data_IF_665834615712
#
_entry.id   IF_665834615712
#
_cell.length_a   1.000
_cell.length_b   1.000
_cell.length_c   1.000
_cell.angle_alpha   90.00
_cell.angle_beta   90.00
_cell.angle_gamma   90.00
#
_symmetry.space_group_name_H-M   'P 1'
#
loop_
_entity.id
_entity.type
_entity.pdbx_description
1 polymer ?
#
# COMPACT_ATOMS: atom_id res chain seq x y z
N UNK A 1 -9.57 -1.31 -42.37
CA UNK A 1 -9.17 0.20 -41.05
C UNK A 1 -7.73 -0.73 -40.62
N UNK A 2 -6.70 0.13 -41.48
CA UNK A 2 -5.20 -0.80 -41.26
C UNK A 2 -4.50 -0.01 -41.77
N UNK A 3 -4.07 0.99 -40.82
CA UNK A 3 -3.27 2.33 -41.03
C UNK A 3 -2.05 2.76 -39.70
N UNK A 4 -2.52 1.72 -38.23
CA UNK A 4 -1.67 2.67 -37.74
C UNK A 4 -0.51 1.43 -37.51
N UNK A 5 -0.14 0.50 -38.17
CA UNK A 5 1.20 -0.46 -37.73
C UNK A 5 2.31 -0.23 -38.70
N UNK A 6 2.55 0.82 -39.29
CA UNK A 6 3.71 1.13 -40.52
C UNK A 6 4.48 1.90 -39.79
N UNK A 7 4.31 2.73 -38.62
CA UNK A 7 5.50 4.02 -37.57
C UNK A 7 6.40 3.41 -37.18
N UNK A 8 6.63 2.38 -37.04
CA UNK A 8 7.46 1.37 -35.69
C UNK A 8 8.94 1.01 -36.51
N UNK A 9 9.01 0.52 -37.84
CA UNK A 9 9.78 0.09 -38.35
C UNK A 9 10.82 0.91 -38.98
N UNK A 10 10.42 2.08 -39.89
CA UNK A 10 11.26 2.87 -40.34
C UNK A 10 12.26 4.05 -40.03
N UNK A 11 11.70 4.34 -38.52
CA UNK A 11 12.69 4.76 -37.85
C UNK A 11 13.40 4.50 -37.42
N UNK A 12 14.58 4.67 -38.49
CA UNK A 12 16.27 4.69 -37.77
C UNK A 12 16.64 5.68 -37.85
N UNK A 13 16.29 5.53 -35.93
CA UNK A 13 17.36 6.45 -35.37
C UNK A 13 18.47 5.94 -34.94
N UNK A 14 19.40 5.54 -35.28
CA UNK A 14 20.82 5.59 -34.83
C UNK A 14 20.81 6.40 -33.50
N UNK A 15 20.59 6.31 -32.61
CA UNK A 15 21.09 6.87 -31.34
C UNK A 15 22.52 7.17 -31.18
N UNK A 16 23.04 8.64 -32.14
CA UNK A 16 24.27 9.25 -32.51
C UNK A 16 24.55 9.34 -30.85
N UNK A 17 25.27 9.18 -29.81
CA UNK A 17 25.79 9.67 -28.81
C UNK A 17 26.66 10.56 -29.26
N UNK A 18 26.12 12.02 -28.59
CA UNK A 18 27.02 13.03 -28.54
C UNK A 18 26.43 14.07 -27.32
N UNK A 19 27.16 13.70 -25.90
CA UNK A 19 27.26 14.25 -24.80
C UNK A 19 28.61 15.20 -25.30
N UNK A 20 28.95 16.56 -25.25
CA UNK A 20 29.52 17.47 -25.52
C UNK A 20 29.11 18.38 -24.72
N UNK A 21 29.59 19.08 -23.84
CA UNK A 21 31.09 19.62 -22.85
C UNK A 21 31.20 19.73 -21.68
N UNK A 22 32.14 19.57 -20.69
CA UNK A 22 32.57 19.89 -19.76
C UNK A 22 34.10 20.02 -20.10
N UNK A 23 34.05 21.25 -19.87
CA UNK A 23 35.66 21.59 -19.97
C UNK A 23 36.57 21.45 -18.82
N UNK A 24 37.57 20.66 -18.75
CA UNK A 24 39.11 20.91 -18.85
C UNK A 24 39.75 20.71 -17.34
N UNK A 25 40.10 19.72 -17.18
CA UNK A 25 41.52 19.95 -16.65
C UNK A 25 42.61 18.71 -16.81
N UNK A 26 43.69 18.61 -16.83
CA UNK A 26 44.62 17.60 -17.90
C UNK A 26 45.42 16.48 -16.97
N UNK A 27 45.45 15.24 -18.01
CA UNK A 27 45.95 14.35 -17.89
C UNK A 27 47.57 14.40 -17.80
N UNK A 28 47.64 13.27 -16.70
CA UNK A 28 49.27 12.41 -16.95
C UNK A 28 49.29 11.14 -17.46
N UNK A 29 50.00 11.19 -18.60
CA UNK A 29 49.95 9.89 -19.16
C UNK A 29 50.04 8.25 -18.24
N UNK A 30 49.68 7.28 -19.23
CA UNK A 30 49.79 5.71 -18.94
C UNK A 30 49.76 5.34 -19.60
N UNK A 31 50.62 4.90 -20.86
CA UNK A 31 49.69 3.91 -21.71
C UNK A 31 49.50 2.73 -21.15
N UNK A 32 48.54 1.97 -21.34
CA UNK A 32 48.37 0.19 -20.73
C UNK A 32 47.40 -0.38 -21.92
N UNK A 33 48.03 -1.53 -22.37
CA UNK A 33 47.89 -1.72 -23.90
C UNK A 33 46.26 -2.58 -23.33
N UNK A 34 45.02 -2.41 -24.53
CA UNK A 34 44.01 -2.84 -24.29
C UNK A 34 44.11 -4.31 -24.54
N UNK A 35 43.37 -5.61 -23.50
CA UNK A 35 43.11 -6.89 -24.05
C UNK A 35 41.48 -6.63 -24.03
N UNK A 36 41.23 -6.81 -25.74
CA UNK A 36 39.95 -6.87 -26.09
C UNK A 36 38.96 -8.44 -25.51
N UNK A 37 38.33 -8.38 -24.35
CA UNK A 37 37.71 -9.12 -24.33
C UNK A 37 36.34 -9.66 -24.31
N UNK A 38 35.49 -10.50 -24.86
CA UNK A 38 33.73 -10.22 -25.37
C UNK A 38 33.09 -9.31 -24.11
N UNK A 39 33.03 -8.00 -24.83
CA UNK A 39 31.78 -7.23 -24.50
C UNK A 39 30.61 -7.69 -23.67
N UNK A 40 30.68 -8.21 -22.35
CA UNK A 40 28.81 -8.77 -21.97
C UNK A 40 28.18 -7.30 -22.14
N UNK A 41 27.33 -7.47 -22.84
CA UNK A 41 26.46 -6.16 -22.87
C UNK A 41 25.20 -6.38 -21.63
N UNK A 42 25.93 -5.75 -20.47
CA UNK A 42 25.35 -5.51 -19.60
C UNK A 42 23.59 -5.16 -19.52
N UNK A 43 22.39 -5.81 -19.14
CA UNK A 43 20.90 -5.47 -19.25
C UNK A 43 20.64 -4.49 -18.83
N UNK A 44 20.13 -3.20 -19.27
CA UNK A 44 19.88 -1.90 -19.57
C UNK A 44 18.99 -1.90 -17.95
N UNK A 45 19.58 -1.16 -16.80
CA UNK A 45 19.10 -1.17 -15.85
C UNK A 45 18.26 0.00 -15.70
N UNK A 46 16.94 0.08 -14.66
CA UNK A 46 15.99 1.15 -14.38
C UNK A 46 15.75 1.89 -13.65
N UNK A 47 15.41 2.90 -12.90
CA UNK A 47 15.25 3.77 -11.58
C UNK A 47 13.59 2.72 -11.25
N UNK A 48 14.14 2.33 -9.55
CA UNK A 48 12.72 2.28 -9.22
C UNK A 48 11.88 3.37 -8.74
N UNK A 49 12.67 4.55 -8.24
CA UNK A 49 11.80 5.45 -8.14
C UNK A 49 11.19 6.61 -9.46
N UNK A 50 10.81 5.95 -10.38
CA UNK A 50 10.47 6.37 -11.81
C UNK A 50 8.82 5.22 -11.73
N UNK A 51 8.99 3.94 -11.25
CA UNK A 51 8.07 3.21 -11.75
C UNK A 51 7.05 2.87 -10.37
N UNK A 52 8.12 2.32 -9.97
CA UNK A 52 7.31 1.69 -8.54
C UNK A 52 6.73 3.06 -7.29
N UNK A 53 7.84 3.41 -6.72
CA UNK A 53 7.67 4.16 -5.72
C UNK A 53 8.60 5.14 -6.01
N UNK A 54 8.55 6.50 -5.85
CA UNK A 54 9.27 8.06 -5.34
C UNK A 54 10.01 7.63 -4.70
N UNK A 55 10.34 7.01 -3.67
CA UNK A 55 11.28 7.41 -2.70
C UNK A 55 12.97 5.76 -2.33
N UNK A 56 12.27 5.37 -3.68
CA UNK A 56 12.80 4.58 -3.84
C UNK A 56 14.16 3.99 -4.90
N UNK A 57 15.39 4.23 -4.22
CA UNK A 57 16.69 4.76 -5.05
C UNK A 57 17.10 3.15 -5.36
N UNK A 58 16.12 2.10 -5.80
CA UNK A 58 16.83 1.08 -6.25
C UNK A 58 16.80 0.89 -7.54
N UNK A 59 17.35 -0.17 -7.98
CA UNK A 59 17.44 -0.40 -9.61
C UNK A 59 17.19 -1.43 -9.98
N UNK A 60 16.45 -1.81 -11.15
CA UNK A 60 15.78 -2.89 -11.93
C UNK A 60 16.07 -3.06 -12.67
N UNK A 61 16.46 -4.57 -13.58
CA UNK A 61 16.78 -5.26 -14.78
C UNK A 61 15.39 -5.00 -15.54
N UNK A 62 15.19 -4.81 -16.85
CA UNK A 62 14.24 -4.96 -17.48
C UNK A 62 14.12 -6.90 -18.14
N UNK A 63 12.61 -7.00 -18.13
CA UNK A 63 12.40 -8.47 -18.65
C UNK A 63 12.72 -8.13 -19.99
N UNK A 64 13.01 -9.76 -20.37
CA UNK A 64 13.14 -9.67 -21.86
C UNK A 64 11.73 -9.79 -22.55
N UNK A 65 11.61 -9.20 -23.99
CA UNK A 65 10.95 -9.09 -24.68
C UNK A 65 9.79 -9.87 -24.76
N UNK A 66 10.35 -11.43 -25.16
CA UNK A 66 9.79 -13.05 -25.11
C UNK A 66 9.20 -13.28 -24.10
N UNK A 67 9.85 -12.74 -22.90
CA UNK A 67 8.92 -13.15 -21.47
C UNK A 67 7.93 -12.02 -21.08
N UNK A 68 7.86 -11.32 -21.65
CA UNK A 68 6.60 -10.28 -21.56
C UNK A 68 5.81 -10.59 -22.33
N UNK A 69 5.63 -10.91 -23.56
CA UNK A 69 5.19 -11.16 -24.38
C UNK A 69 4.36 -12.26 -24.33
N UNK A 70 5.26 -13.57 -23.38
CA UNK A 70 4.59 -14.48 -23.28
C UNK A 70 3.32 -14.25 -21.70
N UNK A 71 3.99 -14.06 -21.08
CA UNK A 71 3.28 -13.28 -19.96
C UNK A 71 1.68 -12.64 -20.26
N UNK A 72 2.10 -11.72 -21.06
CA UNK A 72 0.68 -11.20 -21.61
C UNK A 72 0.05 -12.29 -22.74
N UNK A 73 0.49 -12.70 -23.55
CA UNK A 73 -0.44 -13.34 -24.18
C UNK A 73 -1.38 -15.15 -23.50
N UNK A 74 -0.61 -15.28 -22.27
CA UNK A 74 -1.10 -16.40 -21.37
C UNK A 74 -2.31 -15.52 -20.59
N UNK A 75 -2.18 -14.58 -20.00
CA UNK A 75 -3.02 -13.59 -19.41
C UNK A 75 -4.34 -13.21 -20.65
N UNK A 76 -4.03 -12.75 -21.96
CA UNK A 76 -5.22 -12.80 -22.59
C UNK A 76 -5.64 -14.05 -22.94
N UNK A 77 -5.17 -14.71 -23.04
CA UNK A 77 -5.57 -16.18 -23.08
C UNK A 77 -6.78 -17.06 -21.81
N UNK A 78 -6.07 -16.41 -20.59
CA UNK A 78 -7.33 -16.92 -19.40
C UNK A 78 -8.37 -15.71 -19.44
N UNK A 79 -8.33 -14.43 -19.86
CA UNK A 79 -9.07 -13.45 -19.48
C UNK A 79 -9.47 -12.74 -20.28
N UNK A 80 -9.42 -12.72 -21.43
CA UNK A 80 -9.84 -12.02 -23.04
C UNK A 80 -8.73 -10.90 -23.12
N UNK A 81 -9.43 -9.92 -24.29
CA UNK A 81 -8.69 -8.56 -23.98
C UNK A 81 -9.02 -7.53 -23.44
N UNK A 82 -8.18 -6.85 -22.59
CA UNK A 82 -8.43 -5.91 -21.89
C UNK A 82 -7.95 -3.99 -22.44
N UNK A 83 -8.46 -3.71 -22.31
CA UNK A 83 -8.08 -2.12 -22.53
C UNK A 83 -6.81 -1.85 -22.88
N UNK A 84 -6.08 -1.54 -23.83
CA UNK A 84 -4.64 -1.17 -23.52
C UNK A 84 -4.09 -0.11 -22.53
N UNK A 85 -4.58 0.71 -22.12
CA UNK A 85 -4.26 1.37 -20.89
C UNK A 85 -4.33 0.86 -19.12
N UNK A 86 -4.98 -0.51 -19.79
CA UNK A 86 -4.84 -1.08 -18.15
C UNK A 86 -4.20 -2.51 -18.48
N UNK A 87 -3.36 -2.54 -19.30
CA UNK A 87 -2.32 -3.13 -19.71
C UNK A 87 -0.58 -2.72 -18.75
N UNK A 88 -0.50 -3.34 -17.88
CA UNK A 88 1.19 -2.83 -17.34
C UNK A 88 2.11 -2.80 -18.08
N UNK A 89 2.52 -1.69 -18.28
CA UNK A 89 4.07 -2.00 -19.70
C UNK A 89 5.07 -3.03 -19.12
N UNK A 90 6.04 -3.30 -19.87
CA UNK A 90 7.13 -4.08 -19.73
C UNK A 90 7.75 -3.49 -18.65
N UNK A 91 8.47 -2.03 -18.61
CA UNK A 91 9.41 -1.27 -17.01
C UNK A 91 8.24 -1.56 -15.85
N UNK A 92 6.82 -1.16 -15.92
CA UNK A 92 6.43 -1.58 -14.46
C UNK A 92 6.22 -2.99 -14.22
N UNK A 93 5.81 -3.85 -15.34
CA UNK A 93 6.27 -5.55 -14.90
C UNK A 93 7.17 -6.05 -14.02
N UNK A 94 8.48 -5.44 -14.54
CA UNK A 94 9.38 -6.03 -14.65
C UNK A 94 10.27 -5.09 -13.05
N UNK A 95 9.64 -3.82 -13.05
CA UNK A 95 10.06 -3.28 -11.31
C UNK A 95 9.33 -3.86 -10.66
N UNK A 96 7.96 -4.55 -10.32
CA UNK A 96 6.92 -4.98 -9.56
C UNK A 96 7.87 -6.67 -9.18
N UNK A 97 8.25 -7.35 -10.40
CA UNK A 97 8.82 -8.16 -10.14
C UNK A 97 9.93 -8.40 -9.49
N UNK A 98 10.67 -7.52 -9.88
CA UNK A 98 12.09 -7.36 -9.31
C UNK A 98 11.74 -7.75 -7.22
N UNK A 99 10.71 -6.18 -6.85
CA UNK A 99 10.82 -6.87 -5.55
C UNK A 99 10.38 -8.23 -4.80
N UNK A 100 9.62 -8.73 -6.01
CA UNK A 100 8.73 -10.18 -5.65
C UNK A 100 9.75 -11.29 -5.68
N UNK A 101 11.12 -10.83 -6.27
CA UNK A 101 11.90 -11.98 -6.51
C UNK A 101 12.82 -11.93 -4.97
N UNK A 102 12.76 -10.51 -4.13
CA UNK A 102 13.59 -9.81 -3.18
C UNK A 102 12.61 -10.59 -2.04
N UNK A 103 11.19 -10.93 -2.07
CA UNK A 103 10.33 -11.35 -1.39
C UNK A 103 9.65 -9.94 -0.50
N UNK A 104 10.09 -8.59 -1.09
CA UNK A 104 9.20 -7.76 -0.43
C UNK A 104 8.11 -7.49 -0.33
N UNK A 105 7.28 -6.78 -0.06
CA UNK A 105 6.01 -6.50 -0.06
C UNK A 105 5.95 -6.04 -1.63
N UNK A 106 4.57 -6.09 -2.64
CA UNK A 106 4.22 -5.64 -3.86
C UNK A 106 3.53 -4.72 -3.40
N UNK A 107 4.29 -3.40 -2.57
CA UNK A 107 3.86 -2.12 -2.65
C UNK A 107 4.40 -0.88 -4.26
N UNK A 108 3.32 -0.71 -4.82
CA UNK A 108 3.35 0.62 -5.61
C UNK A 108 2.87 1.91 -5.39
N UNK A 109 3.15 2.90 -5.34
CA UNK A 109 2.63 3.90 -5.14
C UNK A 109 1.92 4.51 -6.27
N UNK A 110 0.62 4.20 -5.83
CA UNK A 110 -0.65 4.57 -6.89
C UNK A 110 -0.49 6.35 -7.64
N UNK A 111 0.42 7.40 -6.83
CA UNK A 111 0.83 8.21 -7.21
C UNK A 111 1.89 8.50 -8.67
N UNK A 112 2.63 7.56 -8.90
CA UNK A 112 3.59 6.91 -9.82
C UNK A 112 3.34 5.85 -10.78
N UNK A 113 2.78 4.52 -9.72
CA UNK A 113 2.27 3.58 -11.12
C UNK A 113 0.94 4.22 -11.89
N UNK A 114 0.75 4.19 -13.03
CA UNK A 114 -0.62 4.95 -13.22
C UNK A 114 -0.45 4.74 -15.04
N UNK A 115 -2.16 4.51 -15.70
CA UNK A 115 -1.85 4.53 -17.13
C UNK A 115 -1.21 5.24 -17.50
N UNK A 116 -0.43 5.33 -19.14
CA UNK A 116 0.08 6.23 -19.40
C UNK A 116 1.35 6.63 -19.30
N UNK A 117 2.09 5.92 -17.50
CA UNK A 117 3.13 6.49 -16.98
C UNK A 117 3.97 7.27 -17.81
N UNK A 118 4.51 6.86 -18.32
CA UNK A 118 5.49 7.46 -19.57
C UNK A 118 4.97 8.56 -19.86
N UNK A 119 4.09 8.87 -20.33
CA UNK A 119 3.14 9.90 -20.80
C UNK A 119 3.22 10.95 -19.61
N UNK A 120 2.19 10.72 -18.93
CA UNK A 120 2.54 11.26 -17.42
C UNK A 120 3.92 11.83 -17.10
N UNK A 121 4.75 10.74 -16.40
CA UNK A 121 6.56 11.09 -16.11
C UNK A 121 6.86 12.47 -16.91
N UNK A 122 7.11 12.20 -18.79
CA UNK A 122 7.20 13.92 -19.62
C UNK A 122 6.41 14.81 -18.99
N UNK A 123 4.54 14.95 -18.89
CA UNK A 123 3.94 16.02 -18.45
C UNK A 123 4.80 16.47 -17.20
N UNK A 124 4.92 15.61 -16.07
CA UNK A 124 4.92 16.17 -15.03
C UNK A 124 6.35 16.28 -14.78
N UNK A 125 8.02 16.20 -15.64
CA UNK A 125 8.55 16.72 -15.70
C UNK A 125 8.58 18.17 -16.35
N UNK A 126 7.42 18.52 -17.10
CA UNK A 126 7.09 19.71 -17.85
C UNK A 126 6.96 20.78 -16.92
N UNK A 127 5.52 20.10 -16.56
CA UNK A 127 4.63 20.68 -15.27
C UNK A 127 5.58 21.33 -13.92
N UNK A 128 6.70 20.63 -13.38
CA UNK A 128 7.34 21.02 -12.32
C UNK A 128 7.71 22.26 -12.29
N UNK A 129 8.07 23.16 -13.23
CA UNK A 129 8.35 24.19 -13.27
C UNK A 129 7.10 25.54 -13.66
N UNK A 130 7.36 26.01 -12.06
CA UNK A 130 6.39 27.58 -12.88
C UNK A 130 7.75 28.77 -12.15
N UNK A 131 7.23 29.72 -12.91
CA UNK A 131 8.08 31.11 -12.91
C UNK A 131 7.14 31.98 -11.92
N UNK A 132 7.78 31.47 -10.79
CA UNK A 132 7.19 32.73 -9.11
C UNK A 132 8.65 33.97 -9.26
N UNK A 133 7.83 35.16 -9.70
CA UNK A 133 8.65 36.53 -9.73
C UNK A 133 9.84 36.17 -10.56
N UNK A 134 9.69 35.26 -11.75
CA UNK A 134 11.05 35.01 -13.17
C UNK A 134 11.64 34.47 -12.62
N UNK A 135 11.81 33.44 -10.94
CA UNK A 135 12.94 32.30 -11.12
C UNK A 135 11.55 31.16 -11.07
N UNK A 136 12.29 30.73 -12.13
CA UNK A 136 11.88 29.00 -12.00
C UNK A 136 12.04 28.09 -10.98
N UNK A 137 10.77 28.22 -9.96
CA UNK A 137 10.33 27.57 -8.88
C UNK A 137 9.92 25.96 -9.09
N UNK A 138 10.59 25.00 -8.84
CA UNK A 138 9.90 23.78 -8.70
C UNK A 138 8.33 23.04 -7.78
N UNK A 139 7.53 23.53 -8.48
CA UNK A 139 6.44 22.90 -7.66
C UNK A 139 6.18 21.19 -6.94
N UNK A 140 6.42 20.76 -5.91
CA UNK A 140 5.82 20.21 -5.55
C UNK A 140 4.40 19.48 -5.60
N UNK A 141 3.98 18.81 -6.58
CA UNK A 141 2.42 18.62 -7.01
C UNK A 141 2.29 17.42 -5.94
N UNK A 142 1.90 17.10 -4.94
CA UNK A 142 1.93 16.74 -3.78
C UNK A 142 0.11 16.23 -3.66
N UNK A 143 -0.58 16.33 -4.75
CA UNK A 143 -2.26 15.67 -4.51
C UNK A 143 -2.29 14.70 -3.93
N UNK A 144 -3.20 14.12 -3.35
CA UNK A 144 -3.79 13.13 -3.13
C UNK A 144 -4.36 12.79 -4.19
N UNK A 145 -4.08 11.62 -4.81
CA UNK A 145 -4.79 10.92 -6.28
C UNK A 145 -6.51 10.83 -5.78
N UNK A 146 -7.13 11.07 -7.18
CA UNK A 146 -8.82 11.23 -7.28
C UNK A 146 -8.99 9.70 -7.17
N UNK A 147 -9.92 9.48 -6.68
CA UNK A 147 -10.77 8.34 -6.25
C UNK A 147 -10.26 7.11 -8.05
N UNK A 148 -10.96 8.69 -8.93
CA UNK A 148 -11.00 7.87 -10.17
C UNK A 148 -9.62 7.29 -10.49
N UNK A 149 -8.44 8.11 -10.27
CA UNK A 149 -7.11 7.67 -10.92
C UNK A 149 -6.17 6.83 -10.10
N UNK A 150 -7.30 6.60 -8.64
CA UNK A 150 -6.44 5.35 -8.05
C UNK A 150 -7.10 4.04 -8.31
N UNK A 151 -8.76 3.97 -8.88
CA UNK A 151 -9.66 2.76 -9.29
C UNK A 151 -8.31 2.68 -11.17
N UNK A 152 -8.07 3.54 -11.65
CA UNK A 152 -7.47 2.74 -12.70
C UNK A 152 -6.13 2.34 -12.54
N UNK A 153 -5.25 2.94 -11.48
CA UNK A 153 -3.93 2.50 -11.32
C UNK A 153 -4.04 1.36 -10.42
N UNK A 154 -4.95 1.06 -9.73
CA UNK A 154 -5.31 -0.07 -9.22
C UNK A 154 -6.09 -1.59 -10.07
N UNK A 155 -6.38 -1.10 -11.17
CA UNK A 155 -6.64 -2.23 -12.42
C UNK A 155 -5.07 -2.53 -12.87
N UNK A 156 -4.50 -1.84 -12.83
CA UNK A 156 -2.97 -2.43 -13.96
C UNK A 156 -1.79 -2.47 -12.69
N UNK A 157 -2.16 -2.48 -11.53
CA UNK A 157 -1.38 -3.35 -10.35
C UNK A 157 -1.90 -4.83 -10.28
N UNK A 158 -3.63 -5.18 -10.41
CA UNK A 158 -3.70 -6.24 -10.45
C UNK A 158 -3.75 -6.89 -11.36
N UNK A 159 -3.47 -6.57 -12.61
CA UNK A 159 -3.30 -7.32 -13.81
C UNK A 159 -1.73 -7.49 -14.09
N UNK A 160 -0.78 -7.11 -13.12
CA UNK A 160 0.57 -7.18 -12.84
C UNK A 160 1.18 -8.18 -12.06
N UNK A 161 0.12 -7.86 -10.80
CA UNK A 161 -0.19 -9.33 -9.89
C UNK A 161 -0.05 -10.08 -10.83
N UNK A 162 -1.50 -10.23 -11.27
CA UNK A 162 -1.89 -11.87 -11.93
C UNK A 162 -0.81 -12.34 -13.30
N UNK A 163 -0.37 -11.16 -14.06
CA UNK A 163 0.55 -11.62 -15.17
C UNK A 163 1.82 -12.27 -14.61
N UNK A 164 2.44 -11.93 -12.96
CA UNK A 164 3.27 -12.56 -12.30
C UNK A 164 2.82 -13.43 -11.45
N UNK A 165 1.68 -14.15 -11.72
CA UNK A 165 1.16 -15.28 -10.78
C UNK A 165 1.16 -15.05 -9.33
N UNK A 166 1.46 -14.19 -8.72
CA UNK A 166 1.17 -13.77 -7.26
C UNK A 166 0.02 -13.66 -6.82
N UNK A 167 -0.98 -13.78 -7.84
CA UNK A 167 -2.49 -13.41 -7.15
C UNK A 167 -3.40 -13.59 -7.85
N UNK A 168 -4.91 -14.16 -7.39
CA UNK A 168 -6.36 -14.25 -8.49
C UNK A 168 -7.03 -13.16 -8.53
N UNK A 169 -7.94 -12.91 -9.64
CA UNK A 169 -8.71 -11.92 -9.66
C UNK A 169 -9.72 -11.48 -8.69
N UNK A 170 -10.46 -12.60 -7.67
CA UNK A 170 -10.92 -12.78 -6.78
C UNK A 170 -10.35 -12.41 -5.73
N UNK A 171 -9.16 -12.44 -5.27
CA UNK A 171 -8.45 -12.28 -3.91
C UNK A 171 -8.52 -10.49 -4.30
N UNK A 172 -8.40 -9.64 -5.14
CA UNK A 172 -8.16 -8.48 -5.37
C UNK A 172 -9.60 -7.67 -5.53
N UNK A 173 -10.55 -8.47 -5.70
CA UNK A 173 -11.97 -7.75 -5.88
C UNK A 173 -12.53 -7.84 -4.05
N UNK A 174 -11.89 -8.31 -3.15
CA UNK A 174 -12.44 -8.48 -2.17
C UNK A 174 -11.42 -7.50 -1.67
N UNK A 175 -10.60 -7.02 -1.43
CA UNK A 175 -9.63 -6.34 -1.25
C UNK A 175 -9.88 -4.87 -1.65
N UNK A 176 -10.25 -4.67 -2.92
CA UNK A 176 -10.71 -3.35 -3.73
C UNK A 176 -12.17 -3.04 -2.93
N UNK A 177 -13.06 -3.39 -2.73
CA UNK A 177 -13.80 -3.43 -2.14
C UNK A 177 -14.55 -3.15 -1.14
N UNK A 178 -13.40 -3.30 0.00
CA UNK A 178 -13.01 -3.35 1.37
C UNK A 178 -12.83 -2.24 1.36
N UNK A 179 -11.80 -1.36 1.00
CA UNK A 179 -11.28 -0.04 0.46
C UNK A 179 -12.36 1.03 -0.35
N UNK A 180 -13.04 0.54 -1.68
CA UNK A 180 -14.42 1.47 -1.85
C UNK A 180 -15.50 1.75 -0.95
N UNK A 181 -15.37 0.66 0.00
CA UNK A 181 -16.44 0.58 0.85
C UNK A 181 -16.24 2.03 2.24
N UNK A 182 -15.04 1.98 2.26
CA UNK A 182 -14.32 3.02 3.20
C UNK A 182 -14.63 4.23 2.70
N UNK A 183 -14.28 4.31 1.55
CA UNK A 183 -14.60 5.69 0.69
C UNK A 183 -15.27 6.03 0.45
N UNK A 184 -16.48 4.91 0.32
CA UNK A 184 -17.93 5.65 0.41
C UNK A 184 -18.54 6.25 1.98
N UNK A 185 -18.30 5.47 2.23
CA UNK A 185 -18.30 5.77 4.09
C UNK A 185 -17.78 6.86 4.69
N UNK A 186 -16.30 7.26 4.36
CA UNK A 186 -15.75 8.25 4.91
C UNK A 186 -15.03 9.47 3.38
N UNK A 187 -16.02 9.60 2.57
CA UNK A 187 -15.36 10.47 1.31
C UNK A 187 -14.87 11.37 1.44
N UNK A 188 -15.46 12.73 2.46
CA UNK A 188 -14.88 13.57 2.34
C UNK A 188 -13.61 13.70 3.03
N UNK A 189 -13.11 12.66 4.05
CA UNK A 189 -11.74 12.21 4.58
C UNK A 189 -11.52 11.18 3.78
N UNK A 190 -11.49 11.20 1.88
CA UNK A 190 -10.55 10.47 1.50
C UNK A 190 -9.09 10.48 1.34
N UNK A 191 -8.55 11.60 1.40
CA UNK A 191 -6.80 11.65 1.87
C UNK A 191 -6.52 10.58 3.28
N UNK A 192 -7.27 10.16 4.57
CA UNK A 192 -6.96 9.59 5.57
C UNK A 192 -6.71 7.79 4.92
N UNK A 193 -8.20 7.69 3.86
CA UNK A 193 -8.21 5.95 3.22
C UNK A 193 -7.11 6.15 2.50
N UNK A 194 -6.49 6.81 1.67
CA UNK A 194 -5.29 6.74 0.76
C UNK A 194 -4.43 6.65 1.91
N UNK A 195 -4.28 7.33 2.82
CA UNK A 195 -2.70 7.42 3.52
C UNK A 195 -2.42 5.78 4.38
N UNK A 196 -3.48 5.21 4.88
CA UNK A 196 -3.96 3.83 5.07
C UNK A 196 -3.99 2.80 4.12
N UNK A 197 -4.22 3.03 3.28
CA UNK A 197 -4.19 2.16 1.91
C UNK A 197 -2.66 2.04 1.71
N UNK A 198 -2.03 3.00 1.72
CA UNK A 198 -0.46 3.09 1.47
C UNK A 198 0.33 2.41 2.28
N UNK A 199 -0.16 2.52 3.80
CA UNK A 199 0.80 1.77 5.19
C UNK A 199 -0.06 0.43 4.61
N UNK A 200 -1.10 -0.02 4.84
CA UNK A 200 -1.37 -1.23 4.35
C UNK A 200 -0.82 -1.98 3.71
N UNK A 201 -0.44 -1.44 2.56
CA UNK A 201 0.09 -2.03 1.33
C UNK A 201 1.42 -2.50 1.52
N UNK A 202 2.05 -1.64 2.29
CA UNK A 202 3.91 -0.78 2.02
C UNK A 202 4.35 -1.85 2.88
N UNK A 203 3.60 -1.73 4.09
CA UNK A 203 4.07 -2.56 5.40
C UNK A 203 3.62 -3.46 6.57
N UNK A 204 2.14 -3.41 6.69
CA UNK A 204 1.28 -4.07 7.23
C UNK A 204 1.31 -5.39 6.77
N UNK A 205 1.23 -5.20 5.70
CA UNK A 205 0.49 -6.89 4.44
C UNK A 205 1.73 -7.54 4.67
N UNK A 206 3.15 -7.29 4.90
CA UNK A 206 4.26 -7.95 4.72
C UNK A 206 4.23 -8.74 5.92
N UNK A 207 3.62 -7.99 7.11
CA UNK A 207 3.29 -9.22 8.56
C UNK A 207 2.31 -10.64 8.22
N UNK A 208 1.44 -10.50 7.31
CA UNK A 208 0.78 -11.71 7.26
C UNK A 208 1.77 -12.75 6.03
N UNK A 209 2.66 -12.26 5.75
CA UNK A 209 3.82 -12.98 4.89
C UNK A 209 4.94 -13.70 5.64
N UNK A 210 5.06 -12.67 6.78
CA UNK A 210 6.35 -13.43 7.59
C UNK A 210 5.65 -14.11 8.38
N UNK A 211 4.14 -14.27 8.50
CA UNK A 211 3.45 -15.18 9.87
C UNK A 211 3.28 -16.60 9.31
N UNK A 212 3.11 -16.39 7.54
CA UNK A 212 2.82 -17.72 6.69
C UNK A 212 3.52 -17.25 5.30
N UNK A 213 5.27 -17.67 5.38
CA UNK A 213 6.03 -17.50 4.28
C UNK A 213 5.22 -18.15 2.86
N UNK A 214 4.52 -19.22 2.95
CA UNK A 214 4.01 -20.33 1.79
C UNK A 214 2.45 -19.16 1.51
N UNK A 215 2.16 -18.18 2.27
CA UNK A 215 0.63 -17.54 1.35
C UNK A 215 1.33 -16.74 0.16
N UNK A 216 0.75 -16.81 -0.91
CA UNK A 216 0.59 -16.01 -2.34
C UNK A 216 0.04 -14.49 -1.50
N UNK A 217 0.97 -13.87 -2.21
CA UNK A 217 0.65 -12.24 -2.30
C UNK A 217 -0.81 -11.78 -2.26
N UNK A 218 -1.40 -12.87 -2.99
CA UNK A 218 -3.05 -12.68 -3.57
C UNK A 218 -3.95 -12.77 -1.77
N UNK A 219 -3.41 -13.54 -1.19
CA UNK A 219 -3.83 -14.03 -0.06
C UNK A 219 -3.26 -13.46 0.89
N UNK A 220 -2.74 -12.50 0.92
CA UNK A 220 -1.91 -11.71 1.93
C UNK A 220 -3.10 -10.54 2.03
N UNK A 221 -3.95 -10.26 0.92
CA UNK A 221 -4.08 -8.71 0.17
C UNK A 221 -6.18 -9.36 1.08
N UNK A 222 -6.08 -10.84 0.67
CA UNK A 222 -7.61 -11.09 1.22
C UNK A 222 -7.76 -10.92 3.11
N UNK A 223 -6.31 -11.08 3.24
CA UNK A 223 -6.33 -10.96 4.74
C UNK A 223 -6.38 -9.73 5.65
N UNK A 224 -6.01 -8.62 4.44
CA UNK A 224 -5.67 -7.30 4.14
C UNK A 224 -6.95 -6.62 4.85
N UNK A 225 -7.95 -7.47 3.55
CA UNK A 225 -9.02 -6.88 3.74
C UNK A 225 -10.20 -7.31 4.62
N UNK A 226 -9.67 -8.39 5.24
CA UNK A 226 -10.49 -8.93 6.58
C UNK A 226 -9.86 -8.34 7.81
N UNK A 227 -9.24 -7.43 7.83
CA UNK A 227 -8.10 -6.66 9.04
C UNK A 227 -9.13 -5.40 9.39
N UNK A 228 -10.23 -5.52 10.10
CA UNK A 228 -11.01 -5.07 11.47
C UNK A 228 -9.70 -3.66 12.20
N UNK A 229 -8.98 -4.62 12.41
CA UNK A 229 -8.31 -3.86 13.65
C UNK A 229 -7.56 -2.85 13.47
N UNK A 230 -7.02 -3.26 11.86
CA UNK A 230 -5.86 -1.92 11.21
C UNK A 230 -6.95 -0.90 10.76
N UNK A 231 -7.76 -1.45 9.73
CA UNK A 231 -8.95 -0.09 9.55
C UNK A 231 -9.43 0.63 10.12
N UNK A 232 -10.03 0.36 11.84
CA UNK A 232 -10.43 0.90 12.34
C UNK A 232 -9.43 1.60 13.22
N UNK A 233 -8.25 1.55 13.45
CA UNK A 233 -7.45 2.47 13.97
C UNK A 233 -6.96 3.30 13.07
N UNK A 234 -6.31 3.07 11.67
CA UNK A 234 -6.05 3.33 10.64
C UNK A 234 -6.91 4.98 9.82
N UNK A 235 -8.34 4.26 9.98
CA UNK A 235 -9.33 5.49 9.26
C UNK A 235 -10.20 5.76 10.42
N UNK A 236 -10.97 4.71 10.67
CA UNK A 236 -12.10 5.01 11.86
C UNK A 236 -11.75 5.94 13.42
N UNK A 237 -10.67 5.59 13.38
CA UNK A 237 -10.06 6.30 14.99
C UNK A 237 -9.46 8.32 14.44
N UNK A 238 -8.70 8.07 13.00
CA UNK A 238 -7.85 9.23 12.30
C UNK A 238 -9.23 10.16 12.21
N UNK A 239 -10.76 9.35 11.40
CA UNK A 239 -11.47 10.44 10.87
C UNK A 239 -12.07 10.97 12.50
N UNK A 240 -12.58 10.29 13.14
CA UNK A 240 -12.97 10.43 14.28
C UNK A 240 -12.38 11.49 14.99
N UNK A 241 -10.72 11.78 15.22
CA UNK A 241 -10.43 12.87 15.41
C UNK A 241 -10.43 13.92 14.78
N UNK A 242 -10.33 14.20 13.44
CA UNK A 242 -10.47 15.20 12.90
C UNK A 242 -11.91 16.01 12.82
N UNK A 243 -13.08 14.50 12.84
CA UNK A 243 -14.00 14.84 13.15
C UNK A 243 -14.33 16.11 14.22
N UNK A 244 -14.30 15.56 15.39
CA UNK A 244 -14.13 16.45 16.65
C UNK A 244 -12.99 17.61 17.00
N UNK A 245 -11.78 17.70 15.92
CA UNK A 245 -11.19 19.13 15.94
C UNK A 245 -11.89 20.42 15.00
N UNK A 246 -12.27 20.02 13.86
CA UNK A 246 -13.06 20.84 12.88
C UNK A 246 -14.43 21.49 13.57
N UNK A 247 -15.04 20.42 14.64
CA UNK A 247 -16.47 20.99 15.31
C UNK A 247 -15.82 22.37 16.44
N UNK A 248 -14.93 22.27 16.56
CA UNK A 248 -14.76 23.86 17.48
C UNK A 248 -14.37 24.63 16.81
N UNK A 249 -15.35 25.59 16.65
CA UNK A 249 -15.83 26.99 15.89
C UNK A 249 -14.80 28.10 16.43
N UNK A 250 -13.73 28.44 15.71
CA UNK A 250 -12.94 29.57 16.06
C UNK A 250 -13.37 30.93 16.14
N UNK A 251 -14.57 31.49 16.01
CA UNK A 251 -15.60 32.03 16.32
C UNK A 251 -16.33 32.71 17.71
N UNK A 252 -15.83 31.71 18.79
CA UNK A 252 -16.45 32.15 20.29
C UNK A 252 -15.59 32.85 21.05
N UNK A 253 -14.69 32.98 20.44
CA UNK A 253 -13.62 33.93 21.53
C UNK A 253 -13.72 35.16 21.18
N UNK A 254 -14.21 36.10 20.91
CA UNK A 254 -14.96 37.68 20.64
C UNK A 254 -15.86 37.64 21.93
N UNK A 255 -15.25 38.34 23.06
CA UNK A 255 -15.61 39.63 24.42
C UNK A 255 -17.15 39.30 24.38
N UNK A 256 -17.48 38.76 26.22
CA UNK A 256 -17.91 39.38 27.03
C UNK A 256 -17.72 38.39 28.38
N UNK A 257 -17.09 39.76 29.26
CA UNK A 257 -17.21 38.82 31.06
C UNK A 257 -18.22 39.14 31.83
N UNK A 258 -19.08 38.39 31.48
CA UNK A 258 -20.47 38.12 32.48
C UNK A 258 -20.26 36.84 33.49
N UNK A 259 -20.64 37.28 34.58
CA UNK A 259 -20.29 36.23 35.76
C UNK A 259 -21.36 35.22 35.51
N UNK A 260 -20.39 34.02 35.37
CA UNK A 260 -20.72 32.72 36.01
C UNK A 260 -21.88 32.11 35.57
N UNK A 261 -22.17 32.03 33.80
CA UNK A 261 -23.15 30.78 33.74
C UNK A 261 -22.48 29.75 33.73
N UNK A 262 -23.34 28.10 34.26
CA UNK A 262 -21.78 26.87 34.21
C UNK A 262 -22.09 26.84 32.50
N UNK A 263 -20.43 26.26 32.29
CA UNK A 263 -20.36 25.73 31.02
C UNK A 263 -21.36 24.57 30.09
N UNK A 264 -21.64 25.12 29.41
CA UNK A 264 -22.48 24.32 28.56
C UNK A 264 -21.42 22.90 28.19
N UNK A 265 -21.35 21.71 28.20
CA UNK A 265 -20.45 20.91 28.54
C UNK A 265 -20.23 20.35 26.33
N UNK A 266 -19.04 20.64 26.84
CA UNK A 266 -18.78 20.26 24.51
C UNK A 266 -18.30 18.81 24.65
N UNK A 267 -19.36 18.56 23.99
CA UNK A 267 -19.13 16.97 23.51
C UNK A 267 -17.95 16.02 23.32
N UNK A 268 -16.90 16.77 22.37
CA UNK A 268 -15.74 16.42 22.29
C UNK A 268 -14.84 16.03 23.52
N UNK A 269 -15.32 16.63 24.51
CA UNK A 269 -14.32 17.19 25.78
C UNK A 269 -15.07 15.98 26.93
N UNK A 270 -15.96 15.31 26.43
CA UNK A 270 -16.70 14.68 27.40
C UNK A 270 -16.43 12.74 27.30
N UNK A 271 -14.85 12.59 26.31
CA UNK A 271 -14.57 11.28 26.25
C UNK A 271 -13.37 11.12 26.29
N UNK A 272 -12.74 10.16 27.31
CA UNK A 272 -11.59 9.89 27.38
C UNK A 272 -11.01 8.58 26.46
N UNK A 273 -10.12 8.30 25.47
CA UNK A 273 -9.44 7.82 24.72
C UNK A 273 -8.60 6.91 25.25
N UNK A 274 -8.23 7.03 26.52
CA UNK A 274 -6.44 6.53 26.79
C UNK A 274 -6.40 5.05 27.40
N UNK A 275 -6.85 4.13 26.80
CA UNK A 275 -6.55 2.82 26.83
C UNK A 275 -6.71 2.14 25.70
N UNK A 276 -5.50 1.51 25.75
CA UNK A 276 -5.17 0.42 24.96
C UNK A 276 -5.29 -0.89 25.81
N UNK A 277 -5.62 -2.79 25.43
CA UNK A 277 -5.65 -3.23 26.08
C UNK A 277 -6.79 -3.94 26.82
N UNK A 278 -7.98 -3.40 26.79
CA UNK A 278 -9.16 -3.93 27.33
C UNK A 278 -9.15 -4.18 28.92
N UNK A 279 -8.15 -3.58 29.72
CA UNK A 279 -7.89 -3.04 31.26
C UNK A 279 -8.97 -1.97 31.47
N UNK A 280 -9.82 -2.33 31.99
CA UNK A 280 -10.46 -0.70 33.08
C UNK A 280 -9.88 -0.87 34.30
N UNK A 281 -9.90 0.08 35.21
CA UNK A 281 -9.15 0.40 36.66
C UNK A 281 -10.28 0.51 37.62
N UNK A 282 -11.49 0.76 36.60
CA UNK A 282 -12.57 1.22 37.25
C UNK A 282 -12.54 2.68 38.25
N UNK A 283 -11.86 3.47 38.00
CA UNK A 283 -11.36 4.80 38.11
C UNK A 283 -12.13 5.55 37.50
N UNK A 284 -12.40 6.82 37.98
CA UNK A 284 -13.06 7.71 36.75
C UNK A 284 -11.93 8.58 36.70
N UNK A 285 -12.15 8.91 34.83
CA UNK A 285 -11.51 10.18 34.54
C UNK A 285 -10.54 10.85 35.52
N UNK A 286 -10.06 11.40 35.57
CA UNK A 286 -9.44 12.72 36.65
C UNK A 286 -9.74 13.86 36.11
N UNK A 287 -10.21 13.58 34.42
CA UNK A 287 -10.52 14.92 33.52
C UNK A 287 -12.14 15.28 33.96
N UNK A 288 -12.88 14.05 34.64
CA UNK A 288 -14.32 13.93 34.68
C UNK A 288 -14.83 14.30 33.43
N UNK A 289 -14.57 13.33 31.93
CA UNK A 289 -14.70 12.44 31.20
C UNK A 289 -14.92 10.82 31.33
N UNK A 290 -16.24 10.70 30.09
CA UNK A 290 -16.69 9.63 29.96
C UNK A 290 -15.58 8.52 29.56
N UNK A 291 -15.46 7.30 29.84
CA UNK A 291 -14.26 6.34 29.21
C UNK A 291 -15.42 5.41 28.00
N UNK A 292 -14.47 6.04 26.72
CA UNK A 292 -15.05 4.58 25.93
C UNK A 292 -14.19 3.52 25.64
N UNK A 293 -14.54 2.43 25.90
CA UNK A 293 -13.93 1.17 25.47
C UNK A 293 -13.97 1.16 23.92
N UNK A 294 -12.47 1.07 23.23
CA UNK A 294 -11.70 0.81 22.13
C UNK A 294 -12.50 -0.09 21.73
N UNK A 295 -12.46 -1.28 22.35
CA UNK A 295 -12.51 -2.75 21.89
C UNK A 295 -14.16 -2.96 21.39
N UNK A 296 -14.85 -2.42 22.18
CA UNK A 296 -16.42 -2.26 21.94
C UNK A 296 -17.49 -1.17 21.99
N UNK A 297 -17.03 -0.14 21.72
CA UNK A 297 -17.21 1.21 21.63
C UNK A 297 -18.83 1.76 22.56
N UNK A 298 -18.73 0.71 23.72
CA UNK A 298 -20.23 1.19 24.53
C UNK A 298 -19.60 2.23 25.95
N UNK A 299 -20.29 2.89 25.92
CA UNK A 299 -20.61 4.17 27.12
C UNK A 299 -20.59 2.63 28.01
N UNK A 300 -19.38 3.58 29.44
CA UNK A 300 -19.47 2.49 30.43
C UNK A 300 -19.34 3.35 31.80
N UNK A 301 -20.57 3.45 32.67
CA UNK A 301 -20.04 3.40 33.94
C UNK A 301 -20.15 2.35 34.70
N UNK A 302 -18.61 1.53 34.58
CA UNK A 302 -18.86 0.30 35.19
C UNK A 302 -18.72 0.16 36.95
N UNK A 303 -19.10 -0.50 37.37
CA UNK A 303 -19.01 -0.07 39.03
C UNK A 303 -17.75 -0.90 39.58
N UNK A 304 -17.06 -0.50 40.30
CA UNK A 304 -15.45 -0.55 41.14
C UNK A 304 -15.24 -2.32 41.04
N UNK A 305 -14.33 -2.79 40.20
CA UNK A 305 -14.04 -4.35 40.90
C UNK A 305 -14.12 -5.20 39.35
N UNK A 306 -14.96 -4.55 38.16
CA UNK A 306 -14.49 -5.07 36.75
C UNK A 306 -13.71 -4.76 35.92
N UNK A 307 -12.75 -5.60 35.70
CA UNK A 307 -11.52 -4.55 35.14
C UNK A 307 -10.85 -5.21 33.30
N UNK A 308 -12.42 -5.97 32.66
CA UNK A 308 -11.90 -6.73 31.78
C UNK A 308 -13.48 -6.13 30.84
N UNK A 309 -13.57 -5.55 29.54
CA UNK A 309 -14.77 -5.57 28.36
C UNK A 309 -15.36 -6.96 28.45
N UNK A 310 -16.46 -7.03 28.60
CA UNK A 310 -17.12 -8.51 28.37
C UNK A 310 -17.30 -8.89 26.93
N UNK A 311 -16.95 -8.16 25.45
CA UNK A 311 -16.68 -8.25 24.47
C UNK A 311 -15.21 -9.17 24.39
N UNK A 312 -14.27 -8.88 25.19
CA UNK A 312 -12.97 -8.47 25.02
C UNK A 312 -12.73 -10.26 25.92
N UNK A 313 -13.22 -10.38 27.21
CA UNK A 313 -13.80 -11.50 28.33
C UNK A 313 -14.28 -12.43 27.57
N UNK A 314 -15.08 -12.31 26.68
CA UNK A 314 -15.76 -13.57 25.91
C UNK A 314 -15.38 -13.91 24.80
N UNK A 315 -14.40 -12.92 23.87
CA UNK A 315 -13.34 -13.10 22.98
C UNK A 315 -12.38 -13.92 23.70
N UNK A 316 -11.47 -13.73 25.03
CA UNK A 316 -10.67 -14.56 25.94
C UNK A 316 -11.45 -15.81 26.03
N UNK A 317 -12.44 -15.47 26.74
CA UNK A 317 -12.87 -17.21 27.11
C UNK A 317 -12.81 -18.30 25.53
N UNK A 318 -13.31 -17.81 24.55
CA UNK A 318 -13.83 -18.37 23.32
C UNK A 318 -12.15 -18.70 22.81
N UNK A 319 -11.16 -17.83 22.98
CA UNK A 319 -9.82 -18.45 22.49
C UNK A 319 -9.38 -19.85 23.88
N UNK A 320 -9.49 -19.40 25.08
CA UNK A 320 -9.09 -20.41 25.60
C UNK A 320 -9.74 -22.10 25.89
N UNK A 321 -11.00 -21.86 25.40
CA UNK A 321 -12.29 -23.05 24.98
C UNK A 321 -11.09 -23.62 23.98
N UNK A 322 -10.56 -23.14 22.66
CA UNK A 322 -10.37 -23.63 21.65
C UNK A 322 -8.76 -24.34 21.86
N UNK A 323 -8.69 -24.01 23.09
CA UNK A 323 -6.70 -24.18 23.42
C UNK A 323 -7.27 -25.69 24.04
N UNK A 324 -7.96 -25.69 24.76
CA UNK A 324 -8.54 -27.27 25.52
C UNK A 324 -8.72 -28.57 24.82
N UNK A 325 -9.31 -28.02 23.40
CA UNK A 325 -9.39 -29.10 22.54
C UNK A 325 -8.23 -29.96 21.16
N UNK A 326 -7.19 -28.85 21.42
CA UNK A 326 -5.51 -29.17 20.63
C UNK A 326 -4.92 -30.53 22.08
N UNK A 327 -5.21 -30.22 22.85
CA UNK A 327 -4.51 -31.42 24.35
C UNK A 327 -4.71 -33.35 24.48
N UNK A 328 -5.57 -33.59 23.60
CA UNK A 328 -5.74 -35.32 23.46
C UNK A 328 -4.92 -35.78 22.96
N UNK A 329 -3.94 -35.77 23.17
CA UNK A 329 -3.15 -37.01 22.21
C UNK A 329 -3.17 -38.34 22.63
N UNK A 330 -3.49 -39.44 21.55
CA UNK A 330 -3.96 -40.57 21.60
C UNK A 330 -2.68 -41.01 21.56
N UNK A 331 -2.54 -42.21 22.98
CA UNK A 331 -1.48 -43.08 23.35
C UNK A 331 -2.09 -44.52 22.57
N UNK A 332 -1.26 -45.11 21.77
CA UNK A 332 -1.01 -46.47 21.72
C UNK A 332 -1.31 -47.04 20.28
N UNK A 333 -0.20 -47.14 19.16
CA UNK A 333 0.23 -48.61 18.96
C UNK A 333 0.43 -48.60 17.44
N UNK A 334 2.03 -48.73 17.93
CA UNK A 334 3.12 -49.19 16.90
C UNK A 334 2.73 -51.31 16.75
N UNK A 335 2.65 -51.57 15.38
CA UNK A 335 3.58 -52.42 15.52
C UNK A 335 4.50 -52.47 14.02
N UNK A 336 5.70 -53.58 14.13
CA UNK A 336 6.35 -53.65 13.51
C UNK A 336 5.82 -54.75 12.39
N UNK A 337 6.71 -54.97 11.03
CA UNK A 337 7.00 -55.97 10.45
C UNK A 337 5.92 -56.55 9.87
N UNK A 338 6.20 -56.34 8.31
CA UNK A 338 5.91 -57.72 7.48
C UNK A 338 6.96 -57.65 6.09
N UNK A 339 7.92 -58.01 6.18
CA UNK A 339 8.92 -58.14 4.99
C UNK A 339 8.25 -59.50 4.07
N UNK A 340 8.65 -59.43 3.46
CA UNK A 340 9.14 -61.18 2.61
C UNK A 340 7.95 -62.01 2.42
N UNK A 341 7.35 -62.91 1.58
CA UNK A 341 7.23 -63.64 1.07
C UNK A 341 5.88 -63.92 0.17
N UNK A 342 6.23 -64.28 -0.96
CA UNK A 342 5.69 -65.25 -2.05
C UNK A 342 5.92 -63.64 -3.48
#
# INVERSE_FOLDING_TARGET
MLLYDLCREQCGLLLASRTTMEAGAPAVGGARAAQSGPQQVEPKRLKMSLFVDSVDDGSFALLAIEDYSSRLKFFKQLYGDVPVPQIPTREELSALQSRLLEDESPFVNFRVWTPGQRKRLREEKTKRWTLDDGVPTKVISASTPSLAQRRESFVIFKHAMVMLEQSSFADFERYKSAVEGLTETFGDYWSVVVEANEVMRSSHIGSYKDANPQLPWGECFVLAADDAGFWRCHVDHKVMRLHFTDTEDPQKSGKGRGPRQRASKDVSQQFCYAYQDGRHTGDKCKDGRIHLCQGCNGRRDLPRGRNLCPKAAAAKASAASKGELAGSKPEGASPENRARRA
#
